data_IF_432878709091
#
_entry.id   IF_432878709091
#
_cell.length_a   1.000
_cell.length_b   1.000
_cell.length_c   1.000
_cell.angle_alpha   90.00
_cell.angle_beta   90.00
_cell.angle_gamma   90.00
#
_symmetry.space_group_name_H-M   'P 1'
#
loop_
_entity.id
_entity.type
_entity.pdbx_description
1 polymer ?
#
# COMPACT_ATOMS: atom_id res chain seq x y z
N UNK A 1 4.93 15.87 21.42
CA UNK A 1 4.18 15.68 20.95
C UNK A 1 4.86 15.89 19.75
N UNK A 2 4.86 15.78 18.39
CA UNK A 2 5.27 16.14 17.27
C UNK A 2 5.56 14.39 16.31
N UNK A 3 4.20 13.78 16.13
CA UNK A 3 3.66 12.98 15.35
C UNK A 3 4.02 13.65 13.72
N UNK A 4 4.63 14.17 13.84
CA UNK A 4 5.48 14.28 11.85
C UNK A 4 5.18 12.66 11.51
N UNK A 5 4.04 12.31 10.21
CA UNK A 5 4.49 10.32 10.05
C UNK A 5 5.28 10.60 9.18
N UNK A 6 6.24 9.76 9.47
CA UNK A 6 7.60 9.17 8.76
C UNK A 6 6.75 8.64 7.54
N UNK A 7 7.01 9.44 5.65
CA UNK A 7 5.94 9.31 4.71
C UNK A 7 6.07 7.90 4.40
N UNK A 8 7.63 6.87 5.29
CA UNK A 8 7.90 5.10 4.85
C UNK A 8 6.71 5.06 6.16
N UNK A 9 6.28 5.24 6.91
CA UNK A 9 5.62 4.50 8.31
C UNK A 9 3.90 5.02 7.83
N UNK A 10 3.63 5.56 6.82
CA UNK A 10 2.15 6.30 6.55
C UNK A 10 2.24 4.68 5.38
N UNK A 11 3.42 4.87 4.56
CA UNK A 11 3.21 3.86 3.76
C UNK A 11 3.35 2.70 4.05
N UNK A 12 3.91 1.92 5.24
CA UNK A 12 3.82 0.76 5.64
C UNK A 12 2.48 0.21 6.31
N UNK A 13 1.90 1.14 7.08
CA UNK A 13 0.62 1.04 7.29
C UNK A 13 -0.31 0.98 5.97
N UNK A 14 -0.78 1.51 5.21
CA UNK A 14 -1.38 1.34 3.99
C UNK A 14 -0.95 0.30 2.94
N UNK A 15 -0.01 -0.18 2.89
CA UNK A 15 0.65 -1.76 2.65
C UNK A 15 -0.12 -3.03 3.22
N UNK A 16 0.28 -2.90 4.44
CA UNK A 16 -0.62 -3.73 5.80
C UNK A 16 -2.15 -3.70 5.57
N UNK A 17 -2.41 -2.55 5.61
CA UNK A 17 -4.02 -2.51 5.37
C UNK A 17 -4.46 -2.71 4.31
N UNK A 18 -3.98 -2.70 2.87
CA UNK A 18 -4.25 -3.32 1.52
C UNK A 18 -4.01 -4.88 1.70
N UNK A 19 -3.13 -5.04 2.01
CA UNK A 19 -2.74 -6.85 2.32
C UNK A 19 -3.70 -7.90 3.07
N UNK A 20 -4.27 -6.95 4.57
CA UNK A 20 -5.12 -7.28 5.26
C UNK A 20 -6.44 -7.73 4.65
N UNK A 21 -7.08 -7.01 3.52
CA UNK A 21 -7.86 -6.88 2.49
C UNK A 21 -7.75 -8.13 1.37
N UNK A 22 -6.71 -8.56 1.18
CA UNK A 22 -6.36 -9.35 0.29
C UNK A 22 -5.70 -8.80 -1.16
N UNK A 23 -5.04 -7.37 -1.13
CA UNK A 23 -4.11 -6.46 -2.25
C UNK A 23 -3.14 -7.28 -2.25
N UNK A 24 -2.62 -7.55 -3.41
CA UNK A 24 -1.19 -7.89 -3.72
C UNK A 24 -0.69 -6.99 -4.19
N UNK A 25 0.52 -6.22 -4.35
CA UNK A 25 1.17 -5.62 -5.07
C UNK A 25 2.42 -5.98 -5.80
N UNK A 26 1.82 -5.61 -6.97
CA UNK A 26 2.30 -6.36 -8.76
C UNK A 26 3.49 -5.67 -9.07
N UNK A 27 4.52 -6.02 -9.53
CA UNK A 27 5.87 -5.36 -10.07
C UNK A 27 5.83 -4.37 -11.06
N UNK A 28 4.60 -4.38 -11.72
CA UNK A 28 4.29 -3.23 -12.65
C UNK A 28 4.03 -1.93 -11.58
N UNK A 29 3.88 -2.22 -10.51
CA UNK A 29 3.31 -1.08 -9.71
C UNK A 29 1.93 -1.00 -9.18
N UNK A 30 1.34 -1.72 -9.80
CA UNK A 30 -0.04 -1.83 -9.49
C UNK A 30 -0.55 -2.69 -8.12
N UNK A 31 -1.61 -2.41 -7.90
CA UNK A 31 -2.58 -3.58 -6.91
C UNK A 31 -3.46 -4.26 -7.31
N UNK A 32 -3.41 -5.70 -7.38
CA UNK A 32 -4.12 -6.61 -7.57
C UNK A 32 -5.03 -7.62 -6.48
N UNK A 33 -6.25 -7.42 -6.67
CA UNK A 33 -6.87 -8.61 -5.55
C UNK A 33 -7.17 -9.85 -5.89
N UNK A 34 -6.81 -10.30 -4.98
CA UNK A 34 -7.11 -12.02 -4.61
C UNK A 34 -7.98 -12.77 -4.96
N UNK A 35 -8.04 -13.53 -5.53
CA UNK A 35 -9.56 -14.07 -6.17
C UNK A 35 -10.74 -14.10 -5.05
N UNK A 36 -11.84 -13.80 -5.34
CA UNK A 36 -12.98 -13.69 -4.67
C UNK A 36 -13.33 -12.63 -3.30
N UNK A 37 -12.36 -11.54 -3.31
CA UNK A 37 -12.16 -10.51 -2.51
C UNK A 37 -12.57 -9.07 -3.34
N UNK A 38 -13.45 -8.47 -2.62
CA UNK A 38 -14.01 -7.38 -2.88
C UNK A 38 -12.62 -6.25 -3.67
N UNK A 39 -12.87 -4.91 -4.73
CA UNK A 39 -12.04 -4.50 -5.13
C UNK A 39 -11.93 -3.35 -3.29
N UNK A 40 -10.30 -2.66 -3.56
CA UNK A 40 -9.46 -2.34 -2.52
C UNK A 40 -11.10 -0.92 -2.52
N UNK A 41 -11.43 -0.07 -1.05
CA UNK A 41 -12.31 1.45 -0.86
C UNK A 41 -11.50 2.09 -2.02
N UNK A 42 -11.69 3.37 -2.53
CA UNK A 42 -11.03 3.93 -3.67
C UNK A 42 -10.70 5.01 -2.56
N UNK A 43 -10.71 5.56 -1.26
CA UNK A 43 -9.85 6.06 -0.71
C UNK A 43 -8.97 5.65 0.14
N UNK A 44 -8.32 4.26 0.05
CA UNK A 44 -7.47 3.52 0.35
C UNK A 44 -6.42 3.65 -1.12
N UNK A 45 -7.24 3.27 -2.48
CA UNK A 45 -6.28 3.32 -3.65
C UNK A 45 -5.72 4.74 -4.22
N UNK A 46 -6.46 5.82 -3.45
CA UNK A 46 -5.67 7.20 -3.68
C UNK A 46 -4.51 7.43 -2.73
N UNK A 47 -4.90 7.21 -1.44
CA UNK A 47 -3.71 7.39 -0.45
C UNK A 47 -2.63 6.29 -0.71
N UNK A 48 -2.90 5.20 -1.66
CA UNK A 48 -1.44 4.50 -1.88
C UNK A 48 -0.77 4.99 -3.08
N UNK A 49 -1.89 5.72 -3.75
CA UNK A 49 -1.27 6.14 -5.52
C UNK A 49 -0.71 7.58 -4.47
N UNK A 50 -0.99 8.20 -3.84
CA UNK A 50 0.02 9.52 -3.49
C UNK A 50 1.30 8.78 -2.56
N UNK A 51 0.98 7.71 -2.10
CA UNK A 51 2.74 6.73 -1.45
C UNK A 51 3.26 6.17 -2.51
N UNK A 52 3.00 6.51 -3.50
CA UNK A 52 3.56 4.90 -4.43
C UNK A 52 4.91 4.88 -4.67
N UNK A 53 5.86 5.80 -4.19
CA UNK A 53 7.42 5.98 -4.33
C UNK A 53 7.35 5.29 -2.91
N UNK A 54 7.30 5.51 -1.83
CA UNK A 54 7.20 4.98 -0.45
C UNK A 54 6.97 3.96 -0.47
N UNK A 55 5.82 2.69 -1.09
CA UNK A 55 5.16 1.86 -1.16
C UNK A 55 6.30 0.83 -1.96
N UNK A 56 6.92 1.36 -3.29
CA UNK A 56 7.59 0.67 -3.63
C UNK A 56 9.27 0.75 -3.29
N UNK A 57 9.79 1.66 -2.34
CA UNK A 57 11.04 1.67 -1.63
C UNK A 57 10.83 0.16 -0.35
N UNK A 58 9.73 0.22 0.22
CA UNK A 58 9.33 -0.63 0.80
C UNK A 58 8.93 -2.01 0.32
N UNK A 59 8.52 -2.59 -0.97
CA UNK A 59 8.02 -3.72 -1.40
C UNK A 59 9.86 -4.21 -1.75
N UNK A 60 10.75 -3.08 -2.01
CA UNK A 60 12.03 -4.00 -3.20
C UNK A 60 12.94 -4.11 -1.75
N UNK A 61 12.24 -3.79 -0.52
CA UNK A 61 13.37 -4.29 0.62
C UNK A 61 13.33 -5.72 0.61
N UNK A 62 11.90 -6.42 1.10
CA UNK A 62 11.19 -7.66 0.67
C UNK A 62 11.58 -8.61 0.19
N UNK A 63 12.58 -7.89 -2.27
CA UNK A 63 12.69 -8.90 -2.53
C UNK A 63 14.20 -9.29 -2.28
#
# INVERSE_FOLDING_TARGET
MNDAPDFLSAADRLVAEAQSLGAVFSHDGGWTMNDGKSPLPAALVDRLRVHRRAVAMIMKKDS
#
